data_IF_949018739844
#
_entry.id   IF_949018739844
#
_cell.length_a   1.000
_cell.length_b   1.000
_cell.length_c   1.000
_cell.angle_alpha   90.00
_cell.angle_beta   90.00
_cell.angle_gamma   90.00
#
_symmetry.space_group_name_H-M   'P 1'
#
loop_
_entity.id
_entity.type
_entity.pdbx_description
1 polymer ?
#
# COMPACT_ATOMS: atom_id res chain seq x y z
N UNK A 1 -8.64 5.15 -12.96
CA UNK A 1 -7.82 5.00 -13.92
C UNK A 1 -7.79 3.40 -13.89
N UNK A 2 -7.64 2.21 -13.34
CA UNK A 2 -7.37 1.04 -13.86
C UNK A 2 -8.55 0.48 -14.06
N UNK A 3 -10.16 0.83 -13.34
CA UNK A 3 -11.34 0.36 -13.98
C UNK A 3 -11.79 0.74 -15.52
N UNK A 4 -10.92 2.09 -15.64
CA UNK A 4 -11.42 2.64 -17.46
C UNK A 4 -10.68 1.94 -18.17
N UNK A 5 -9.61 1.37 -17.99
CA UNK A 5 -8.66 0.78 -18.92
C UNK A 5 -9.08 -0.58 -19.24
N UNK A 6 -9.33 -1.40 -18.11
CA UNK A 6 -9.76 -2.79 -17.90
C UNK A 6 -11.02 -2.77 -18.88
N UNK A 7 -11.86 -2.14 -18.35
CA UNK A 7 -13.23 -1.76 -19.52
C UNK A 7 -13.03 -1.46 -20.99
N UNK A 8 -12.20 -0.65 -21.20
CA UNK A 8 -11.66 -0.05 -22.19
C UNK A 8 -10.79 -0.90 -22.95
N UNK A 9 -10.24 -2.21 -22.85
CA UNK A 9 -9.59 -3.63 -23.03
C UNK A 9 -10.67 -4.61 -23.60
N UNK A 10 -11.73 -4.67 -22.25
CA UNK A 10 -12.55 -5.51 -22.72
C UNK A 10 -13.84 -4.92 -23.85
N UNK A 11 -13.93 -3.75 -23.92
CA UNK A 11 -14.45 -2.94 -24.85
C UNK A 11 -13.83 -2.97 -26.50
N UNK A 12 -12.53 -3.04 -26.46
CA UNK A 12 -12.16 -3.60 -27.72
C UNK A 12 -11.79 -4.40 -28.28
N UNK A 13 -11.68 -5.29 -27.66
CA UNK A 13 -11.66 -7.37 -27.48
C UNK A 13 -13.37 -7.49 -27.67
N UNK A 14 -14.20 -6.70 -27.34
CA UNK A 14 -15.62 -7.41 -27.98
C UNK A 14 -16.07 -6.23 -28.76
N UNK A 15 -15.65 -4.98 -28.82
CA UNK A 15 -15.66 -4.00 -30.56
C UNK A 15 -15.40 -4.31 -31.29
N UNK A 16 -13.88 -4.85 -31.33
CA UNK A 16 -13.38 -5.11 -32.85
C UNK A 16 -13.85 -6.56 -33.28
N UNK A 17 -15.12 -7.49 -32.70
CA UNK A 17 -15.77 -8.34 -33.52
C UNK A 17 -17.35 -6.99 -34.28
N UNK A 18 -17.08 -6.11 -34.37
CA UNK A 18 -18.40 -5.43 -35.07
C UNK A 18 -18.10 -4.06 -35.81
N UNK A 19 -16.38 -3.58 -35.90
CA UNK A 19 -16.56 -2.69 -37.00
C UNK A 19 -15.31 -2.96 -37.65
N UNK A 20 -15.65 -3.31 -38.59
CA UNK A 20 -14.68 -3.31 -40.77
C UNK A 20 -15.51 -4.20 -41.28
N UNK A 21 -16.67 -3.87 -42.28
CA UNK A 21 -17.33 -4.27 -43.08
C UNK A 21 -16.24 -5.72 -44.27
N UNK A 22 -15.45 -6.46 -43.48
CA UNK A 22 -15.17 -7.74 -44.79
C UNK A 22 -15.99 -8.52 -44.03
N UNK A 23 -16.46 -9.85 -45.20
CA UNK A 23 -16.95 -10.90 -43.98
C UNK A 23 -16.15 -11.43 -43.13
N UNK A 24 -17.03 -12.10 -42.21
CA UNK A 24 -16.12 -12.14 -40.94
C UNK A 24 -15.57 -13.84 -41.52
N UNK A 25 -14.42 -13.38 -41.71
CA UNK A 25 -13.62 -14.52 -42.42
C UNK A 25 -12.65 -15.02 -40.83
N UNK A 26 -12.65 -16.13 -40.62
CA UNK A 26 -11.90 -17.09 -39.38
C UNK A 26 -10.01 -16.44 -39.53
N UNK A 27 -10.02 -15.57 -38.51
CA UNK A 27 -8.88 -14.97 -38.11
C UNK A 27 -8.22 -15.80 -38.96
N UNK A 28 -6.95 -14.68 -39.51
CA UNK A 28 -5.57 -15.16 -39.59
C UNK A 28 -4.83 -16.32 -38.69
N UNK A 29 -3.82 -17.11 -38.92
CA UNK A 29 -3.25 -17.45 -37.63
C UNK A 29 -2.33 -16.34 -37.39
N UNK A 30 -1.51 -15.51 -38.36
CA UNK A 30 -1.26 -14.25 -37.91
C UNK A 30 -1.61 -13.47 -37.02
N UNK A 31 -3.00 -12.64 -37.53
CA UNK A 31 -3.89 -12.09 -36.73
C UNK A 31 -4.02 -12.92 -35.22
N UNK A 32 -4.23 -13.54 -35.37
CA UNK A 32 -4.52 -14.91 -33.79
C UNK A 32 -3.44 -14.77 -32.84
N UNK A 33 -1.71 -15.10 -33.50
CA UNK A 33 -0.78 -14.93 -32.76
C UNK A 33 -0.58 -13.49 -32.49
N UNK A 34 -0.28 -12.78 -33.20
CA UNK A 34 -0.07 -11.07 -32.64
C UNK A 34 -1.11 -10.72 -31.86
N UNK A 35 -2.29 -11.11 -31.88
CA UNK A 35 -3.70 -10.40 -30.56
C UNK A 35 -3.09 -11.68 -28.88
N UNK A 36 -2.62 -12.79 -29.37
CA UNK A 36 -2.07 -13.16 -28.24
C UNK A 36 -1.04 -12.64 -27.50
N UNK A 37 -0.07 -12.16 -28.35
CA UNK A 37 1.38 -11.55 -28.23
C UNK A 37 0.92 -10.01 -27.42
N UNK A 38 0.14 -9.44 -27.95
CA UNK A 38 -0.49 -8.30 -27.72
C UNK A 38 -1.14 -8.17 -26.30
N UNK A 39 -1.71 -9.54 -26.19
CA UNK A 39 -2.70 -9.80 -24.60
C UNK A 39 -1.18 -10.17 -23.80
N UNK A 40 -0.31 -10.84 -23.90
CA UNK A 40 0.90 -11.40 -23.03
C UNK A 40 1.38 -9.87 -22.24
N UNK A 41 2.03 -8.94 -23.57
CA UNK A 41 2.63 -7.79 -23.40
C UNK A 41 2.45 -7.16 -21.84
N UNK A 42 0.58 -7.37 -22.55
CA UNK A 42 -0.45 -6.13 -21.38
C UNK A 42 -0.46 -6.76 -20.46
N UNK A 43 -0.50 -7.92 -19.93
CA UNK A 43 -0.59 -9.00 -18.92
C UNK A 43 0.60 -8.48 -18.23
N UNK A 44 1.80 -8.73 -18.70
CA UNK A 44 3.31 -8.83 -18.09
C UNK A 44 3.63 -7.49 -17.74
N UNK A 45 2.89 -5.88 -18.86
CA UNK A 45 3.04 -5.11 -17.72
C UNK A 45 2.13 -4.17 -16.77
N UNK A 46 0.81 -5.31 -16.58
CA UNK A 46 -0.07 -5.17 -14.99
C UNK A 46 0.83 -5.93 -14.14
N UNK A 47 1.09 -6.48 -14.06
CA UNK A 47 2.26 -7.82 -13.28
C UNK A 47 3.22 -6.64 -12.53
N UNK A 48 3.79 -6.60 -13.72
CA UNK A 48 5.65 -5.56 -13.14
C UNK A 48 4.64 -4.31 -12.38
N UNK A 49 3.90 -3.55 -12.86
CA UNK A 49 2.89 -2.35 -12.30
C UNK A 49 2.63 -2.43 -10.87
N UNK A 50 1.98 -3.74 -10.75
CA UNK A 50 1.48 -4.30 -9.48
C UNK A 50 2.06 -4.15 -8.15
N UNK A 51 3.24 -5.30 -8.74
CA UNK A 51 4.21 -5.56 -7.92
C UNK A 51 5.12 -4.25 -7.32
N UNK A 52 5.72 -3.31 -8.28
CA UNK A 52 6.26 -2.08 -8.07
C UNK A 52 5.33 -1.34 -6.90
N UNK A 53 4.03 -1.29 -7.59
CA UNK A 53 3.18 -0.66 -6.59
C UNK A 53 2.86 -1.57 -5.08
N UNK A 54 2.94 -2.38 -4.95
CA UNK A 54 3.31 -2.92 -3.46
C UNK A 54 4.25 -2.85 -2.89
N UNK A 55 5.45 -2.71 -3.22
CA UNK A 55 6.58 -2.52 -2.79
C UNK A 55 6.91 -0.65 -2.43
N UNK A 56 6.41 -0.10 -3.46
CA UNK A 56 6.53 1.32 -3.54
C UNK A 56 5.59 2.21 -2.45
N UNK A 57 4.49 0.95 -2.13
CA UNK A 57 3.03 1.62 -0.79
C UNK A 57 4.40 1.36 0.60
N UNK A 58 4.75 -0.28 0.82
CA UNK A 58 5.68 -0.17 1.96
C UNK A 58 6.66 0.65 2.25
N UNK A 59 7.74 1.01 0.97
CA UNK A 59 8.65 2.17 1.35
C UNK A 59 8.45 3.33 1.90
N UNK A 60 6.92 3.86 0.77
CA UNK A 60 6.62 5.42 1.02
C UNK A 60 5.89 5.14 2.48
N UNK A 61 5.01 4.11 2.81
CA UNK A 61 4.31 4.49 4.29
C UNK A 61 5.52 4.46 5.48
N UNK A 62 6.38 3.09 4.98
CA UNK A 62 7.49 3.41 6.35
C UNK A 62 8.09 4.85 6.55
N UNK A 63 8.87 5.10 5.05
CA UNK A 63 9.50 6.43 5.27
C UNK A 63 8.57 7.97 6.00
N UNK A 64 7.31 7.52 5.42
CA UNK A 64 6.39 9.02 6.05
C UNK A 64 6.46 8.91 7.69
N UNK A 65 6.07 7.36 8.18
CA UNK A 65 6.14 7.18 9.39
C UNK A 65 7.11 7.40 10.03
N UNK A 66 8.27 7.23 9.41
CA UNK A 66 9.61 7.27 10.18
C UNK A 66 10.20 8.67 10.27
N UNK A 67 9.46 9.51 9.42
CA UNK A 67 9.61 11.26 9.29
C UNK A 67 8.60 11.04 10.25
N UNK A 68 7.54 11.06 10.26
CA UNK A 68 7.46 11.71 11.59
C UNK A 68 7.84 11.51 12.60
N UNK A 69 8.01 10.66 12.64
CA UNK A 69 8.73 9.81 14.26
C UNK A 69 9.56 11.02 14.33
N UNK A 70 10.77 11.05 13.56
CA UNK A 70 11.67 11.92 13.77
C UNK A 70 11.80 13.44 14.55
N UNK A 71 10.20 14.06 13.84
CA UNK A 71 10.00 15.15 13.97
C UNK A 71 9.45 15.43 15.84
N UNK A 72 8.71 14.36 15.44
CA UNK A 72 8.17 14.08 16.91
C UNK A 72 9.08 14.24 18.31
N UNK A 73 10.50 13.08 17.77
CA UNK A 73 11.94 12.89 18.59
C UNK A 73 12.23 14.63 18.90
N UNK A 74 12.42 15.20 17.57
CA UNK A 74 12.83 16.16 17.72
C UNK A 74 12.08 17.59 18.39
N UNK A 75 10.25 17.65 18.33
CA UNK A 75 9.77 18.24 19.37
C UNK A 75 10.08 17.98 20.48
N UNK A 76 10.03 16.46 20.83
CA UNK A 76 10.19 16.51 22.55
C UNK A 76 11.70 16.98 23.22
N UNK A 77 12.48 16.29 22.96
CA UNK A 77 13.93 17.32 22.43
C UNK A 77 14.06 18.55 23.39
N UNK A 78 13.62 19.54 21.97
CA UNK A 78 13.45 21.01 22.04
C UNK A 78 12.21 21.09 23.30
N UNK A 79 11.20 20.81 23.34
CA UNK A 79 10.33 20.62 24.83
C UNK A 79 11.11 20.72 26.06
N UNK A 80 11.61 19.99 26.38
CA UNK A 80 12.43 19.47 27.10
C UNK A 80 13.44 20.57 27.13
N UNK A 81 14.31 21.43 26.64
CA UNK A 81 15.27 22.10 27.29
C UNK A 81 14.57 23.30 26.96
N UNK A 82 13.54 23.55 26.41
CA UNK A 82 12.76 24.82 26.34
C UNK A 82 12.19 24.84 28.25
N UNK A 83 11.80 23.87 28.55
CA UNK A 83 11.17 24.08 29.91
C UNK A 83 12.00 23.72 31.27
N UNK A 84 13.32 23.03 30.97
CA UNK A 84 14.25 22.89 31.56
C UNK A 84 15.05 24.23 31.73
N UNK A 85 15.17 25.72 31.11
CA UNK A 85 15.16 26.60 30.36
C UNK A 85 14.50 27.62 31.51
N UNK A 86 12.81 27.34 30.78
CA UNK A 86 12.05 28.25 31.60
C UNK A 86 12.17 28.15 33.54
N UNK A 87 12.75 26.99 34.02
CA UNK A 87 12.98 26.17 35.43
C UNK A 87 14.04 26.95 35.85
N UNK A 88 15.38 27.55 35.00
CA UNK A 88 16.48 27.90 35.34
C UNK A 88 16.08 29.10 35.98
N UNK A 89 15.02 29.92 35.83
CA UNK A 89 14.69 31.39 36.15
C UNK A 89 13.57 31.53 37.59
N UNK A 90 13.25 30.20 38.16
CA UNK A 90 12.66 30.14 39.26
C UNK A 90 13.64 30.43 40.68
N UNK A 91 12.82 30.69 41.24
CA UNK A 91 13.58 31.08 42.80
C UNK A 91 14.37 30.05 43.67
N UNK A 92 12.78 28.83 43.57
CA UNK A 92 13.49 27.53 44.62
C UNK A 92 13.70 26.98 43.64
N UNK A 93 15.69 27.07 43.70
CA UNK A 93 15.95 26.08 43.27
C UNK A 93 15.99 24.27 43.46
N UNK A 94 15.49 24.20 44.80
CA UNK A 94 15.85 22.63 45.04
C UNK A 94 13.93 22.10 44.30
N UNK A 95 12.72 22.55 44.47
CA UNK A 95 11.68 22.22 43.68
C UNK A 95 11.99 22.53 41.84
N UNK A 96 12.89 23.64 41.47
CA UNK A 96 12.76 23.01 39.62
C UNK A 96 14.01 22.31 39.98
N UNK A 97 14.98 21.83 40.20
CA UNK A 97 15.89 20.45 40.20
C UNK A 97 15.04 19.39 40.43
N UNK A 98 13.38 18.92 41.23
CA UNK A 98 12.79 18.14 40.92
C UNK A 98 12.38 18.24 39.76
N UNK A 99 11.39 19.08 39.45
CA UNK A 99 10.51 18.83 38.58
C UNK A 99 11.78 18.67 36.62
N UNK A 100 12.98 19.42 36.80
CA UNK A 100 13.83 19.25 35.50
C UNK A 100 14.28 17.74 35.69
N UNK A 101 14.08 16.97 36.52
CA UNK A 101 14.39 15.57 36.57
C UNK A 101 13.31 14.62 35.89
N UNK A 102 11.66 15.23 36.51
CA UNK A 102 11.18 14.38 36.30
C UNK A 102 10.74 14.88 34.99
N UNK A 103 10.83 16.14 34.00
CA UNK A 103 10.76 16.62 32.37
C UNK A 103 11.51 15.16 31.96
N UNK A 104 12.88 15.35 32.21
CA UNK A 104 13.88 14.36 31.63
C UNK A 104 13.42 12.80 31.46
N UNK A 105 12.65 12.52 32.60
CA UNK A 105 12.02 10.86 32.74
C UNK A 105 11.05 11.02 31.96
N UNK A 106 10.08 11.76 31.86
CA UNK A 106 9.06 11.93 30.71
C UNK A 106 9.53 11.85 29.67
N UNK A 107 10.72 12.76 29.22
CA UNK A 107 10.68 12.67 27.75
C UNK A 107 11.52 11.40 27.31
N UNK A 108 12.13 10.57 28.04
CA UNK A 108 12.77 9.37 28.01
C UNK A 108 11.13 8.35 27.49
N UNK A 109 10.62 8.06 28.32
CA UNK A 109 9.59 7.63 28.08
C UNK A 109 8.91 7.64 26.59
N UNK A 110 8.51 9.11 26.40
CA UNK A 110 8.12 9.38 25.70
C UNK A 110 8.65 9.30 24.50
N UNK A 111 9.77 9.17 24.20
CA UNK A 111 10.85 8.65 23.43
C UNK A 111 10.52 7.67 23.29
N UNK A 112 10.66 6.77 23.74
CA UNK A 112 10.14 4.94 23.91
C UNK A 112 9.02 4.67 23.21
N UNK A 113 8.06 5.10 23.77
CA UNK A 113 6.63 5.21 23.17
C UNK A 113 6.51 5.59 21.53
N UNK A 114 6.73 6.56 21.37
CA UNK A 114 7.37 6.87 20.18
C UNK A 114 7.56 6.69 19.29
N UNK A 115 9.04 5.82 19.45
CA UNK A 115 9.20 4.72 18.61
C UNK A 115 8.35 3.16 18.43
N UNK A 116 7.34 2.63 19.21
CA UNK A 116 6.64 1.58 19.29
C UNK A 116 5.82 2.06 18.20
N UNK A 117 5.29 3.39 18.23
CA UNK A 117 4.58 3.50 17.17
C UNK A 117 4.77 2.88 15.53
N UNK A 118 6.43 3.37 15.15
CA UNK A 118 6.74 2.91 13.80
C UNK A 118 6.48 1.91 13.82
N UNK A 119 7.48 0.90 14.87
CA UNK A 119 7.64 -0.54 14.63
C UNK A 119 5.95 -1.32 14.04
N UNK A 120 5.03 -0.70 15.05
CA UNK A 120 3.55 -1.41 14.76
C UNK A 120 3.26 -1.37 13.32
N UNK A 121 3.20 -0.01 12.65
CA UNK A 121 3.20 0.55 11.40
C UNK A 121 3.49 -0.53 10.49
N UNK A 122 5.44 -0.79 10.69
CA UNK A 122 6.12 -1.25 9.83
C UNK A 122 5.73 -2.96 9.73
N UNK A 123 5.25 -3.24 10.97
CA UNK A 123 4.84 -4.90 11.00
C UNK A 123 3.56 -4.92 10.50
N UNK A 124 2.68 -4.22 10.25
CA UNK A 124 1.13 -4.09 9.74
C UNK A 124 1.26 -4.06 8.41
N UNK A 125 2.14 -2.74 7.74
CA UNK A 125 2.11 -2.78 6.18
C UNK A 125 2.66 -3.35 5.65
N UNK A 126 3.98 -4.00 6.27
CA UNK A 126 4.60 -5.58 5.19
C UNK A 126 3.40 -7.15 5.46
N UNK A 127 2.74 -6.88 6.51
CA UNK A 127 1.18 -8.07 6.69
C UNK A 127 0.76 -7.69 5.40
N UNK A 128 -0.06 -6.55 5.59
CA UNK A 128 -1.08 -6.09 4.35
C UNK A 128 -0.56 -6.15 2.97
N UNK A 129 0.40 -5.12 2.68
CA UNK A 129 1.44 -6.03 1.52
C UNK A 129 1.75 -7.53 1.42
N UNK A 130 2.15 -8.26 1.93
CA UNK A 130 2.31 -9.49 1.80
C UNK A 130 1.00 -10.01 1.46
N UNK A 131 -0.07 -9.87 2.09
CA UNK A 131 -1.51 -10.30 2.13
C UNK A 131 -1.81 -10.55 0.49
N UNK A 132 -1.93 -8.98 -0.19
CA UNK A 132 -1.97 -8.16 -0.73
C UNK A 132 -1.04 -8.79 -2.54
N UNK A 133 -0.13 -8.76 -2.19
CA UNK A 133 1.31 -9.52 -3.50
C UNK A 133 0.70 -11.08 -3.48
N UNK A 134 -0.18 -11.96 -2.26
CA UNK A 134 -0.25 -13.46 -2.43
C UNK A 134 -1.51 -13.29 -3.06
N UNK A 135 -2.11 -12.76 -3.09
CA UNK A 135 -3.87 -12.52 -3.86
C UNK A 135 -2.98 -12.62 -5.28
N UNK A 136 -2.32 -11.22 -5.43
CA UNK A 136 -1.91 -11.00 -6.92
C UNK A 136 -1.12 -11.96 -7.46
N UNK A 137 -0.21 -12.43 -7.01
CA UNK A 137 0.66 -13.14 -7.90
C UNK A 137 0.07 -14.66 -8.19
N UNK A 138 -1.12 -15.12 -7.36
CA UNK A 138 -1.75 -16.41 -7.40
C UNK A 138 -2.61 -15.83 -9.04
N UNK A 139 -3.28 -14.77 -8.82
CA UNK A 139 -4.24 -14.53 -10.24
C UNK A 139 -3.72 -14.31 -11.15
N UNK A 140 -2.20 -13.50 -11.32
CA UNK A 140 -1.28 -13.64 -12.28
C UNK A 140 -0.87 -14.80 -12.81
N UNK A 141 -0.62 -16.08 -11.88
CA UNK A 141 -0.48 -17.10 -12.22
C UNK A 141 -1.14 -17.85 -13.13
N UNK A 142 -2.58 -17.81 -12.68
CA UNK A 142 -3.86 -18.03 -13.35
C UNK A 142 -4.01 -17.44 -14.49
N UNK A 143 -3.85 -16.13 -14.76
CA UNK A 143 -4.03 -15.55 -15.62
C UNK A 143 -2.80 -15.84 -17.08
N UNK A 144 -1.43 -16.40 -16.55
CA UNK A 144 -0.29 -16.73 -17.27
C UNK A 144 -0.45 -18.18 -18.04
N UNK A 145 -1.26 -19.16 -16.90
CA UNK A 145 -1.97 -20.48 -17.32
C UNK A 145 -2.49 -20.29 -18.60
N UNK A 146 -3.76 -19.45 -18.34
CA UNK A 146 -4.76 -19.50 -19.17
C UNK A 146 -4.25 -18.66 -20.78
N UNK A 147 -3.27 -17.61 -20.75
CA UNK A 147 -2.46 -17.34 -21.85
C UNK A 147 -1.80 -18.60 -22.48
N UNK A 148 -1.16 -19.27 -21.55
CA UNK A 148 -0.36 -20.46 -21.79
C UNK A 148 -1.03 -21.12 -23.21
N UNK A 149 -2.46 -21.69 -22.21
CA UNK A 149 -3.52 -22.80 -23.21
C UNK A 149 -3.42 -21.98 -24.39
N UNK A 150 -4.01 -20.76 -24.33
CA UNK A 150 -4.84 -19.82 -25.72
C UNK A 150 -2.83 -20.58 -26.50
N UNK A 151 -2.32 -19.75 -26.13
CA UNK A 151 -0.97 -20.49 -27.46
C UNK A 151 -0.95 -21.74 -27.54
N UNK A 152 -1.01 -22.87 -26.81
CA UNK A 152 -0.78 -23.89 -26.96
C UNK A 152 -2.06 -24.11 -28.21
N UNK A 153 -2.98 -24.13 -27.99
CA UNK A 153 -4.07 -24.04 -29.21
C UNK A 153 -3.40 -23.08 -30.23
N UNK A 154 -2.95 -22.20 -30.56
CA UNK A 154 -2.39 -21.54 -31.94
C UNK A 154 -1.11 -22.54 -32.33
N UNK A 155 -0.38 -23.39 -31.66
CA UNK A 155 0.53 -24.34 -32.69
C UNK A 155 0.07 -25.29 -33.07
N UNK A 156 -1.42 -26.17 -32.14
CA UNK A 156 -1.86 -26.86 -32.74
C UNK A 156 -2.69 -26.75 -34.34
N UNK A 157 -3.22 -28.24 -34.73
CA UNK A 157 -3.51 -28.47 -36.03
C UNK A 157 -4.87 -27.50 -36.07
N UNK A 158 -4.66 -26.98 -37.37
CA UNK A 158 -5.76 -26.10 -37.99
C UNK A 158 -6.99 -26.12 -38.03
N UNK A 159 -7.72 -27.69 -37.66
CA UNK A 159 -8.83 -28.69 -37.48
C UNK A 159 -8.76 -27.98 -36.29
N UNK A 160 -8.23 -28.31 -35.13
CA UNK A 160 -8.82 -27.89 -33.66
C UNK A 160 -8.65 -27.19 -32.77
N UNK A 161 -7.87 -26.01 -33.89
CA UNK A 161 -7.98 -24.46 -33.53
C UNK A 161 -8.93 -24.07 -32.59
N UNK A 162 -10.37 -23.69 -33.85
CA UNK A 162 -11.52 -23.09 -33.02
C UNK A 162 -12.32 -23.83 -31.84
N UNK A 163 -12.36 -25.01 -32.37
CA UNK A 163 -12.68 -26.66 -31.25
C UNK A 163 -12.03 -25.83 -29.75
N UNK A 164 -10.27 -25.97 -30.19
CA UNK A 164 -9.44 -25.52 -28.43
C UNK A 164 -9.75 -24.20 -28.06
N UNK A 165 -9.94 -23.17 -28.78
CA UNK A 165 -10.28 -21.88 -28.22
C UNK A 165 -11.45 -22.07 -27.61
N UNK A 166 -12.42 -22.29 -28.05
CA UNK A 166 -14.24 -21.99 -27.63
C UNK A 166 -13.91 -22.95 -26.43
N UNK A 167 -12.96 -24.25 -26.48
CA UNK A 167 -13.16 -24.89 -24.81
C UNK A 167 -12.14 -24.46 -23.48
N UNK A 168 -11.49 -23.46 -24.29
CA UNK A 168 -10.64 -22.44 -22.78
C UNK A 168 -11.90 -21.55 -22.73
N UNK A 169 -12.11 -21.12 -23.76
CA UNK A 169 -12.93 -19.64 -23.58
C UNK A 169 -14.42 -19.80 -22.39
N UNK A 170 -15.18 -21.29 -22.65
CA UNK A 170 -16.29 -21.15 -22.17
C UNK A 170 -15.68 -22.32 -20.55
N UNK A 171 -14.48 -22.86 -20.63
CA UNK A 171 -14.27 -23.20 -19.20
C UNK A 171 -13.21 -22.07 -18.68
N UNK A 172 -12.76 -21.77 -18.88
CA UNK A 172 -11.68 -20.49 -18.15
C UNK A 172 -12.08 -19.00 -17.91
N UNK A 173 -12.43 -18.53 -18.85
CA UNK A 173 -12.46 -17.14 -18.83
C UNK A 173 -13.56 -16.54 -18.01
N UNK A 174 -14.79 -16.99 -17.67
CA UNK A 174 -15.42 -16.81 -16.44
C UNK A 174 -14.76 -16.74 -15.14
N UNK A 175 -14.20 -17.79 -15.09
CA UNK A 175 -13.00 -17.61 -13.55
C UNK A 175 -12.28 -16.98 -13.32
N UNK A 176 -11.33 -16.85 -14.78
CA UNK A 176 -10.56 -16.01 -14.70
C UNK A 176 -10.80 -14.60 -14.68
N UNK A 177 -12.01 -14.25 -15.11
CA UNK A 177 -12.57 -13.05 -14.84
C UNK A 177 -12.67 -12.23 -13.55
N UNK A 178 -13.70 -13.38 -13.15
CA UNK A 178 -13.96 -13.95 -11.20
C UNK A 178 -12.35 -13.07 -10.42
N UNK A 179 -11.61 -13.90 -11.04
CA UNK A 179 -10.05 -14.01 -9.57
C UNK A 179 -9.88 -12.47 -10.60
N UNK A 180 -10.08 -11.32 -11.82
CA UNK A 180 -9.26 -10.76 -11.71
C UNK A 180 -9.83 -9.80 -11.24
N UNK A 181 -10.85 -9.73 -11.19
CA UNK A 181 -12.13 -8.60 -10.36
C UNK A 181 -11.69 -8.47 -8.83
N UNK A 182 -11.82 -10.03 -9.05
CA UNK A 182 -11.53 -10.27 -7.17
C UNK A 182 -10.42 -9.41 -6.47
N UNK A 183 -9.19 -9.64 -7.20
CA UNK A 183 -7.49 -9.24 -7.30
C UNK A 183 -7.63 -7.89 -7.44
N UNK A 184 -8.20 -6.95 -8.50
CA UNK A 184 -8.14 -5.41 -8.73
C UNK A 184 -9.14 -4.90 -7.17
N UNK A 185 -10.20 -5.46 -6.94
CA UNK A 185 -10.49 -4.96 -5.59
C UNK A 185 -9.81 -5.19 -4.37
N UNK A 186 -8.98 -6.49 -3.89
CA UNK A 186 -8.00 -6.49 -2.95
C UNK A 186 -6.99 -5.33 -2.88
N UNK A 187 -6.71 -5.31 -4.58
CA UNK A 187 -5.75 -4.12 -4.10
C UNK A 187 -6.13 -3.19 -4.09
N UNK A 188 -6.97 -2.24 -4.28
CA UNK A 188 -8.00 -1.10 -3.50
C UNK A 188 -7.96 -0.95 -2.61
N UNK A 189 -8.38 -2.60 -1.54
CA UNK A 189 -8.41 -2.75 -0.47
C UNK A 189 -7.40 -2.13 0.07
N UNK A 190 -6.31 -2.43 -0.25
CA UNK A 190 -4.88 -2.68 0.32
C UNK A 190 -4.31 -0.96 0.29
N UNK A 191 -4.55 -0.60 -1.09
CA UNK A 191 -4.49 0.64 -0.88
C UNK A 191 -4.55 1.88 0.00
N UNK A 192 -6.34 1.33 -0.05
CA UNK A 192 -6.50 1.90 1.53
C UNK A 192 -6.27 1.98 2.58
N UNK A 193 -5.78 0.49 2.98
CA UNK A 193 -5.32 0.22 4.38
C UNK A 193 -4.23 0.62 4.53
N UNK A 194 -3.37 0.86 3.59
CA UNK A 194 -2.15 1.59 3.55
C UNK A 194 -2.43 3.23 4.42
N UNK A 195 -3.03 3.73 3.30
CA UNK A 195 -3.58 5.05 4.22
C UNK A 195 -4.11 4.67 5.50
N UNK A 196 -4.96 4.09 5.86
CA UNK A 196 -5.42 3.74 7.38
C UNK A 196 -4.39 3.78 8.55
N UNK A 197 -3.39 2.56 8.48
CA UNK A 197 -2.43 2.56 8.56
C UNK A 197 -0.98 3.59 9.21
N UNK A 198 -0.97 4.33 7.36
CA UNK A 198 -0.45 6.01 8.50
C UNK A 198 -0.78 6.78 9.07
N UNK A 199 -2.48 6.75 9.12
CA UNK A 199 -3.25 7.50 9.70
C UNK A 199 -3.20 7.29 11.41
N UNK A 200 -3.28 5.82 11.57
CA UNK A 200 -3.11 5.45 12.91
C UNK A 200 -1.78 5.73 13.66
N UNK A 201 -0.84 5.58 12.57
CA UNK A 201 0.45 6.25 13.01
C UNK A 201 0.58 7.55 13.16
N UNK A 202 0.68 8.58 12.67
CA UNK A 202 0.16 9.46 12.76
C UNK A 202 -0.47 10.20 14.28
N UNK A 203 -1.55 9.88 14.08
CA UNK A 203 -2.73 9.54 15.34
C UNK A 203 -1.73 9.35 16.57
N UNK A 204 -1.32 8.19 16.83
CA UNK A 204 -0.25 7.76 17.67
C UNK A 204 0.97 8.94 18.06
N UNK A 205 1.55 9.31 17.24
CA UNK A 205 2.44 10.33 17.57
C UNK A 205 1.84 11.75 17.89
N UNK A 206 0.79 11.96 17.38
CA UNK A 206 -0.17 13.11 17.93
C UNK A 206 -0.51 13.32 19.58
N UNK A 207 -0.93 11.78 19.54
CA UNK A 207 -1.65 11.74 20.89
C UNK A 207 -0.36 11.54 22.32
N UNK A 208 0.92 10.87 21.68
CA UNK A 208 1.69 10.95 22.31
C UNK A 208 2.79 12.11 22.61
N UNK A 209 2.56 13.31 21.43
CA UNK A 209 2.76 14.29 21.93
C UNK A 209 1.85 15.92 22.84
N UNK A 210 0.55 15.27 22.59
CA UNK A 210 -0.05 15.91 23.53
C UNK A 210 0.02 15.83 24.94
N UNK A 211 -0.24 14.40 25.43
CA UNK A 211 -0.06 13.84 26.24
C UNK A 211 1.27 14.27 27.46
N UNK A 212 2.86 14.23 26.48
CA UNK A 212 3.63 15.05 26.87
C UNK A 212 3.47 16.21 27.87
N UNK A 213 2.50 16.83 26.10
CA UNK A 213 2.72 18.73 26.56
C UNK A 213 1.44 18.81 28.14
N UNK A 214 0.74 17.60 27.77
CA UNK A 214 -0.05 18.12 29.81
C UNK A 214 0.59 17.87 30.48
N UNK A 215 1.90 16.61 30.96
CA UNK A 215 1.93 16.21 32.03
C UNK A 215 3.19 17.57 32.17
N UNK A 216 4.01 18.19 30.80
CA UNK A 216 5.02 19.00 31.11
C UNK A 216 4.45 20.26 31.83
N UNK A 217 2.92 20.91 31.34
CA UNK A 217 2.57 22.45 31.66
C UNK A 217 2.22 21.70 33.18
N UNK A 218 1.53 20.48 33.57
CA UNK A 218 1.20 20.52 35.10
C UNK A 218 2.67 20.72 35.98
N UNK A 219 3.48 20.12 35.56
CA UNK A 219 5.09 20.30 36.42
C UNK A 219 5.71 21.52 36.30
N UNK A 220 5.48 22.41 35.10
CA UNK A 220 6.04 24.13 34.96
C UNK A 220 4.62 24.90 36.24
N UNK A 221 3.18 24.39 35.97
CA UNK A 221 2.28 24.93 36.95
C UNK A 221 2.72 24.82 38.22
N UNK A 222 3.41 23.29 38.36
CA UNK A 222 3.49 23.24 40.21
C UNK A 222 4.80 24.07 40.45
N UNK A 223 5.92 24.14 39.55
CA UNK A 223 7.04 24.37 39.99
C UNK A 223 6.74 26.24 39.91
N UNK A 224 5.76 27.09 39.30
CA UNK A 224 6.06 28.25 39.48
C UNK A 224 4.97 28.39 40.99
N UNK A 225 4.24 27.52 41.39
CA UNK A 225 3.62 27.37 42.78
C UNK A 225 4.50 26.73 44.04
N UNK A 226 6.00 26.46 43.60
CA UNK A 226 6.69 26.54 44.51
C UNK A 226 7.32 28.18 44.90
N UNK A 227 7.62 29.41 44.10
CA UNK A 227 7.92 30.15 44.44
C UNK A 227 7.07 30.65 46.09
#
# INVERSE_FOLDING_TARGET
>A
MIETVIIYLLYCITHQTVFAGKPIGIPTKQEQVNLLTNVEEVFESIKSLISDEGKLTVLSVTEDVEKDIQRGRAYLLMAEEFNNFKLQHLDNQNCTRKKKKTIQRNTKEHLTLLKSCGTNTEDEIKNSSSQVSSVINSTLADGQHFLDSLRNCAFGPVLQLIPCYRKIIQEQVVTLKEELLHTTETHRNGVLNSISIRKAASECIDDLIQEYNEKVSYLLHEAMSCG
#
